data_IF_794024994006
#
_entry.id   IF_794024994006
#
_cell.length_a   1.000
_cell.length_b   1.000
_cell.length_c   1.000
_cell.angle_alpha   90.00
_cell.angle_beta   90.00
_cell.angle_gamma   90.00
#
_symmetry.space_group_name_H-M   'P 1'
#
loop_
_entity.id
_entity.type
_entity.pdbx_description
1 polymer ?
#
# COMPACT_ATOMS: atom_id res chain seq x y z
N UNK A 1 20.60 16.96 -6.48
CA UNK A 1 18.97 16.82 -6.37
C UNK A 1 18.48 15.90 -5.45
N UNK A 2 17.49 16.26 -4.77
CA UNK A 2 17.05 14.89 -3.74
C UNK A 2 16.48 13.60 -4.45
N UNK A 3 16.49 12.45 -3.83
CA UNK A 3 15.94 11.22 -4.59
C UNK A 3 14.34 11.74 -3.80
N UNK A 4 13.31 11.15 -4.37
CA UNK A 4 12.06 11.10 -3.97
C UNK A 4 11.54 9.58 -3.70
N UNK A 5 10.86 9.77 -2.33
CA UNK A 5 10.02 8.63 -1.76
C UNK A 5 8.87 8.45 -1.88
N UNK A 6 8.08 7.47 -2.17
CA UNK A 6 6.38 7.02 -1.98
C UNK A 6 6.14 6.61 -0.36
N UNK A 7 5.91 6.94 0.22
CA UNK A 7 5.51 6.22 1.81
C UNK A 7 4.15 6.35 2.21
N UNK A 8 3.97 5.15 2.57
CA UNK A 8 2.40 5.27 2.54
C UNK A 8 2.48 6.44 4.40
N UNK A 9 1.37 6.82 4.21
CA UNK A 9 1.26 8.13 5.18
C UNK A 9 0.88 7.44 6.45
N UNK A 10 0.13 6.38 6.91
CA UNK A 10 0.46 6.09 8.44
C UNK A 10 1.93 6.08 8.59
N UNK A 11 3.07 5.35 8.02
CA UNK A 11 4.35 5.43 8.39
C UNK A 11 4.81 6.67 8.81
N UNK A 12 4.30 7.32 8.88
CA UNK A 12 5.08 8.93 8.75
C UNK A 12 4.12 9.70 10.15
N UNK A 13 3.06 9.10 10.72
CA UNK A 13 2.35 9.66 11.70
C UNK A 13 1.23 9.90 11.19
N UNK A 14 0.73 10.24 10.38
CA UNK A 14 -1.07 10.30 10.07
C UNK A 14 -1.81 9.19 10.32
N UNK A 15 -3.01 9.38 11.14
CA UNK A 15 -4.12 8.77 11.34
C UNK A 15 -5.02 8.23 10.43
N UNK A 16 -4.20 7.56 9.49
CA UNK A 16 -5.14 7.24 8.15
C UNK A 16 -4.93 5.51 7.76
N UNK A 17 -5.22 5.03 9.07
CA UNK A 17 -5.39 3.22 9.01
C UNK A 17 -6.82 3.58 9.19
N UNK A 18 -7.60 2.02 8.79
CA UNK A 18 -8.81 1.74 8.86
C UNK A 18 -9.65 2.03 10.32
N UNK A 19 -8.86 2.06 11.49
CA UNK A 19 -9.61 2.34 12.57
C UNK A 19 -9.34 3.82 12.82
N UNK A 20 -8.51 5.04 11.98
CA UNK A 20 -8.26 5.54 12.99
C UNK A 20 -6.58 5.90 13.22
N UNK A 21 -5.79 4.75 13.60
CA UNK A 21 -4.77 4.47 13.95
C UNK A 21 -3.72 5.59 13.09
N UNK A 22 -2.18 4.79 13.68
CA UNK A 22 -1.10 5.40 12.71
C UNK A 22 0.05 4.39 13.10
N UNK A 23 0.76 4.30 12.29
CA UNK A 23 2.12 3.34 12.34
C UNK A 23 3.77 4.43 12.67
N UNK A 24 3.63 5.36 12.94
CA UNK A 24 4.76 6.06 12.91
C UNK A 24 5.97 5.23 13.29
N UNK A 25 7.25 5.15 12.18
CA UNK A 25 8.05 4.60 12.31
C UNK A 25 8.96 5.31 11.82
N UNK A 26 9.68 5.97 13.11
CA UNK A 26 10.75 7.03 13.13
C UNK A 26 12.19 6.56 12.45
N UNK A 27 12.92 5.05 13.10
CA UNK A 27 13.93 4.55 12.40
C UNK A 27 13.59 4.24 10.75
N UNK A 28 12.64 4.38 9.77
CA UNK A 28 12.30 4.19 8.74
C UNK A 28 12.57 6.36 7.91
N UNK A 29 11.91 6.64 9.29
CA UNK A 29 12.14 8.22 8.07
C UNK A 29 13.24 8.99 8.34
N UNK A 30 14.13 8.41 9.81
CA UNK A 30 15.50 8.20 10.01
C UNK A 30 16.38 7.91 8.80
N UNK A 31 16.46 6.81 8.67
CA UNK A 31 17.09 5.98 6.81
C UNK A 31 16.30 6.71 5.76
N UNK A 32 15.53 7.04 5.86
CA UNK A 32 14.73 7.85 4.48
C UNK A 32 15.44 9.93 4.63
N UNK A 33 16.05 10.00 5.34
CA UNK A 33 16.01 11.01 5.44
C UNK A 33 17.01 12.36 4.33
N UNK A 34 17.49 11.73 3.50
CA UNK A 34 18.46 12.28 2.58
C UNK A 34 17.48 12.36 1.13
N UNK A 35 15.97 11.80 1.49
CA UNK A 35 15.37 11.56 0.90
C UNK A 35 14.13 12.93 0.62
N UNK A 36 13.22 13.09 -0.48
CA UNK A 36 11.99 14.04 -0.40
C UNK A 36 10.38 13.16 -0.07
N UNK A 37 10.46 13.52 1.11
CA UNK A 37 9.10 11.82 0.77
C UNK A 37 7.64 12.56 0.84
N UNK A 38 7.20 12.36 0.20
CA UNK A 38 5.78 11.92 -0.30
C UNK A 38 4.77 10.87 -0.08
N UNK A 39 3.89 11.86 0.98
CA UNK A 39 3.24 10.27 1.53
C UNK A 39 1.84 10.09 0.48
N UNK A 40 1.21 8.88 0.87
CA UNK A 40 -0.36 8.24 0.03
C UNK A 40 -0.96 7.55 0.94
N UNK A 41 -2.17 7.38 1.02
CA UNK A 41 -2.97 6.58 1.69
C UNK A 41 -4.14 6.10 0.57
N UNK A 42 -3.83 5.13 -0.48
CA UNK A 42 -5.16 5.44 -1.18
C UNK A 42 -6.59 4.82 -0.45
N UNK A 43 -6.86 4.31 0.48
CA UNK A 43 -7.82 3.38 1.49
C UNK A 43 -8.24 4.90 1.78
N UNK A 44 -7.75 5.64 2.67
CA UNK A 44 -8.21 6.98 3.32
C UNK A 44 -8.67 7.74 2.16
N UNK A 45 -7.69 8.03 1.13
CA UNK A 45 -8.72 8.98 0.31
C UNK A 45 -9.93 8.34 -0.81
N UNK A 46 -9.72 7.10 -0.81
CA UNK A 46 -11.31 6.11 -1.69
C UNK A 46 -12.06 6.31 -1.09
N UNK A 47 -11.73 6.22 0.36
CA UNK A 47 -12.65 5.34 1.59
C UNK A 47 -13.57 5.99 2.67
N UNK A 48 -12.55 6.75 3.18
CA UNK A 48 -12.27 7.97 4.70
C UNK A 48 -11.74 6.79 5.26
N UNK A 49 -12.10 7.65 6.57
CA UNK A 49 -10.64 7.13 7.99
C UNK A 49 -12.19 7.00 9.49
N UNK A 50 -12.28 6.60 10.36
CA UNK A 50 -12.69 4.96 9.89
C UNK A 50 -12.95 4.20 8.74
N UNK A 51 -13.02 3.17 8.66
CA UNK A 51 -13.41 2.20 7.15
C UNK A 51 -13.36 0.60 7.71
N UNK A 52 -14.27 -0.25 7.05
CA UNK A 52 -13.58 -1.50 6.86
C UNK A 52 -12.81 -1.86 6.38
N UNK A 53 -12.19 -3.23 6.94
CA UNK A 53 -10.69 -3.86 6.85
C UNK A 53 -11.52 -3.99 4.78
N UNK A 54 -10.22 -4.76 4.41
CA UNK A 54 -10.63 -5.45 2.99
C UNK A 54 -9.35 -6.30 3.25
N UNK A 55 -9.74 -7.55 1.97
CA UNK A 55 -8.72 -8.72 2.20
C UNK A 55 -8.38 -9.17 0.41
N UNK A 56 -7.06 -9.18 0.23
CA UNK A 56 -7.01 -9.63 -1.03
C UNK A 56 -7.51 -11.03 -1.39
N UNK A 57 -8.21 -11.10 -2.53
CA UNK A 57 -8.99 -12.17 -2.85
C UNK A 57 -8.25 -12.85 -4.53
N UNK A 58 -8.15 -13.97 -4.28
CA UNK A 58 -7.51 -14.35 -5.72
C UNK A 58 -8.41 -15.53 -5.93
N UNK A 59 -9.08 -15.28 -7.30
CA UNK A 59 -9.80 -16.32 -8.17
C UNK A 59 -9.16 -15.90 -9.76
N UNK A 60 -9.13 -17.50 -10.45
CA UNK A 60 -9.39 -17.42 -12.00
C UNK A 60 -7.73 -16.98 -11.57
N UNK A 61 -7.02 -16.64 -11.47
CA UNK A 61 -5.47 -16.29 -11.19
C UNK A 61 -5.30 -14.30 -11.52
N UNK A 62 -6.90 -13.72 -11.24
CA UNK A 62 -6.78 -12.46 -10.68
C UNK A 62 -7.03 -12.18 -8.82
N UNK A 63 -6.80 -10.66 -9.01
CA UNK A 63 -6.30 -10.72 -7.61
C UNK A 63 -7.30 -9.69 -6.88
N UNK A 64 -8.42 -9.34 -6.30
CA UNK A 64 -9.21 -8.04 -6.12
C UNK A 64 -8.99 -7.75 -4.65
N UNK A 65 -9.21 -6.37 -4.12
CA UNK A 65 -9.57 -6.45 -2.55
C UNK A 65 -10.68 -6.14 -2.51
N UNK A 66 -11.67 -7.05 -1.53
CA UNK A 66 -12.53 -7.51 -1.37
C UNK A 66 -13.07 -6.75 0.51
N UNK A 67 -13.95 -6.11 0.37
CA UNK A 67 -14.76 -5.36 1.63
C UNK A 67 -14.83 -6.65 2.45
N UNK A 68 -14.62 -6.82 3.84
CA UNK A 68 -14.84 -7.51 4.67
C UNK A 68 -16.39 -7.42 5.44
N UNK A 69 -16.83 -6.21 4.81
CA UNK A 69 -18.30 -5.86 5.78
C UNK A 69 -19.55 -5.76 4.33
N UNK A 70 -18.93 -6.05 3.32
CA UNK A 70 -19.92 -6.28 1.91
C UNK A 70 -19.85 -6.86 0.76
N UNK A 71 -19.05 -7.61 0.88
CA UNK A 71 -18.35 -9.05 -0.05
C UNK A 71 -18.58 -7.96 -1.70
N UNK A 72 -17.82 -6.68 -1.39
CA UNK A 72 -18.05 -5.60 -2.99
C UNK A 72 -16.28 -5.74 -3.18
N UNK A 73 -16.26 -5.71 -4.14
CA UNK A 73 -14.77 -5.66 -5.41
C UNK A 73 -14.60 -4.06 -4.83
N UNK A 74 -13.50 -3.66 -3.44
CA UNK A 74 -13.02 -2.04 -3.89
C UNK A 74 -11.35 -1.62 -5.10
N UNK A 75 -11.10 -2.78 -5.75
CA UNK A 75 -10.17 -2.72 -6.23
C UNK A 75 -10.02 -0.96 -7.46
N UNK A 76 -11.12 -0.65 -8.00
CA UNK A 76 -10.82 0.22 -9.28
C UNK A 76 -10.85 1.49 -8.26
N UNK A 77 -11.20 1.84 -7.37
CA UNK A 77 -10.68 3.26 -6.73
C UNK A 77 -9.20 3.44 -6.03
N UNK A 78 -8.94 2.39 -5.59
CA UNK A 78 -7.45 1.89 -5.15
C UNK A 78 -6.02 2.27 -6.34
N UNK A 79 -7.14 2.16 -7.32
CA UNK A 79 -5.74 1.65 -8.58
C UNK A 79 -6.03 2.82 -9.45
N UNK A 80 -6.88 3.60 -9.11
CA UNK A 80 -7.68 4.63 -9.75
C UNK A 80 -6.09 5.27 -8.94
N UNK A 81 -6.84 5.76 -8.16
CA UNK A 81 -5.68 6.73 -7.31
C UNK A 81 -4.15 6.34 -7.16
N UNK A 82 -3.68 5.15 -7.38
CA UNK A 82 -2.69 4.70 -7.35
C UNK A 82 -2.25 5.37 -8.90
N UNK A 83 -2.64 5.46 -10.13
CA UNK A 83 -2.48 6.27 -10.96
C UNK A 83 -1.97 6.97 -11.69
N UNK A 84 -3.30 8.14 -10.59
CA UNK A 84 -3.05 9.76 -10.35
C UNK A 84 -2.31 10.28 -9.95
N UNK A 85 -1.67 9.16 -8.50
CA UNK A 85 -0.66 9.57 -7.59
C UNK A 85 0.75 9.28 -8.81
N UNK A 86 1.27 8.46 -9.75
CA UNK A 86 2.07 8.49 -9.81
C UNK A 86 2.18 9.38 -11.37
N UNK A 87 0.90 9.80 -11.64
CA UNK A 87 1.03 11.16 -13.12
C UNK A 87 1.15 12.21 -12.62
N UNK A 88 0.75 12.61 -11.24
CA UNK A 88 1.41 13.89 -10.54
C UNK A 88 3.05 13.94 -9.95
N UNK A 89 3.19 12.58 -9.79
CA UNK A 89 4.39 12.57 -9.01
C UNK A 89 5.54 11.51 -10.06
N UNK A 90 5.82 11.99 -11.43
CA UNK A 90 6.95 11.01 -12.38
C UNK A 90 8.05 10.75 -11.66
N UNK A 91 8.40 11.54 -11.05
CA UNK A 91 10.00 11.17 -10.57
C UNK A 91 10.01 10.42 -8.92
N UNK A 92 9.04 9.66 -9.32
CA UNK A 92 9.10 8.57 -7.63
C UNK A 92 10.49 7.89 -8.00
N UNK A 93 11.64 7.69 -7.25
CA UNK A 93 12.48 6.95 -7.27
C UNK A 93 12.30 5.71 -6.77
N UNK A 94 11.24 5.43 -5.28
CA UNK A 94 11.44 4.70 -4.67
C UNK A 94 10.17 4.52 -3.78
N UNK A 95 9.54 3.00 -3.84
CA UNK A 95 7.71 3.09 -3.21
C UNK A 95 8.62 2.55 -2.13
N UNK A 96 8.26 2.71 -0.72
CA UNK A 96 7.91 2.60 0.67
C UNK A 96 6.47 1.88 1.28
N UNK A 97 6.28 0.53 0.92
CA UNK A 97 4.70 0.52 1.17
C UNK A 97 4.02 -0.34 2.80
N UNK A 98 3.00 -0.20 4.00
CA UNK A 98 3.28 -0.45 4.89
C UNK A 98 3.24 -2.22 4.79
N UNK A 99 3.78 -2.64 5.44
CA UNK A 99 3.72 -4.12 5.72
C UNK A 99 2.01 -4.90 5.75
N UNK A 100 1.90 -6.11 4.88
CA UNK A 100 0.26 -6.59 5.03
C UNK A 100 -0.61 -5.94 4.84
N UNK A 101 -0.86 -4.84 4.38
CA UNK A 101 -1.70 -3.71 3.66
C UNK A 101 -2.12 -4.45 2.48
N UNK A 102 -3.20 -4.65 2.35
CA UNK A 102 -3.94 -4.87 0.95
C UNK A 102 -3.65 -4.10 -0.42
N UNK A 103 -3.20 -3.12 -0.31
CA UNK A 103 -3.21 -1.56 -1.12
C UNK A 103 -1.50 -1.34 -1.30
N UNK A 104 -0.61 -1.25 -0.08
CA UNK A 104 0.27 -1.12 -0.06
C UNK A 104 1.36 -2.12 -0.08
N UNK A 105 1.38 -3.37 0.62
CA UNK A 105 2.56 -4.24 0.70
C UNK A 105 3.09 -4.74 -0.30
N UNK A 106 4.54 -4.85 -1.01
CA UNK A 106 5.45 -5.24 -1.78
C UNK A 106 5.26 -6.50 -2.24
N UNK A 107 5.61 -7.23 -1.07
CA UNK A 107 5.10 -8.96 -0.86
C UNK A 107 5.13 -9.53 0.77
N UNK A 108 4.02 -9.03 1.38
CA UNK A 108 4.01 -9.12 2.58
C UNK A 108 2.24 -9.10 2.83
N UNK A 109 1.79 -8.88 1.66
CA UNK A 109 0.00 -9.38 1.77
C UNK A 109 -0.18 -10.61 2.00
N UNK A 110 -1.14 -10.72 2.58
CA UNK A 110 -1.86 -11.89 2.75
C UNK A 110 -2.72 -12.25 1.99
N UNK A 111 -3.10 -13.45 0.96
CA UNK A 111 -4.08 -13.12 0.30
C UNK A 111 -4.46 -14.92 -0.01
N UNK A 112 -5.79 -14.40 0.24
CA UNK A 112 -7.16 -15.39 0.67
C UNK A 112 -7.76 -16.16 -0.81
N UNK A 113 -8.79 -16.96 -0.74
CA UNK A 113 -9.42 -17.84 -1.91
C UNK A 113 -10.79 -17.03 -0.97
N UNK A 114 -11.88 -17.21 -2.84
CA UNK A 114 -13.41 -16.67 -2.18
C UNK A 114 -13.83 -17.10 -0.99
N UNK A 115 -13.40 -18.64 -0.50
CA UNK A 115 -14.06 -18.76 0.84
C UNK A 115 -13.52 -18.86 1.65
N UNK A 116 -12.22 -17.53 1.64
CA UNK A 116 -11.30 -16.76 2.97
C UNK A 116 -10.73 -17.83 3.43
N UNK A 117 -10.06 -18.98 3.15
CA UNK A 117 -8.85 -19.92 3.29
C UNK A 117 -8.11 -18.63 2.40
N UNK A 118 -6.83 -18.99 3.65
CA UNK A 118 -5.58 -18.17 3.40
C UNK A 118 -4.71 -18.67 2.36
N UNK A 119 -4.60 -18.26 1.59
CA UNK A 119 -3.47 -18.60 0.17
C UNK A 119 -2.15 -18.77 0.42
N UNK A 120 -1.67 -17.74 0.83
CA UNK A 120 -0.08 -17.23 1.23
C UNK A 120 -0.07 -15.87 1.82
N UNK A 121 0.96 -15.93 2.17
CA UNK A 121 1.51 -14.19 2.73
C UNK A 121 2.43 -13.27 2.03
N UNK A 122 2.24 -13.73 0.80
CA UNK A 122 3.92 -13.05 -0.19
C UNK A 122 2.78 -12.33 -1.30
N UNK A 123 1.61 -11.62 -1.24
CA UNK A 123 0.77 -11.20 -1.90
C UNK A 123 1.46 -9.42 -1.94
N UNK A 124 0.62 -9.02 -3.16
CA UNK A 124 1.73 -7.72 -3.48
C UNK A 124 -0.20 -6.67 -3.09
N UNK A 125 -0.11 -5.51 -2.81
CA UNK A 125 -1.07 -4.55 -2.82
C UNK A 125 -1.65 -3.73 -4.09
N UNK A 126 -2.45 -3.35 -4.22
CA UNK A 126 -2.98 -3.33 -5.68
C UNK A 126 -2.49 -1.52 -6.00
N UNK A 127 -2.07 -0.85 -4.79
CA UNK A 127 -1.05 0.16 -5.26
C UNK A 127 0.58 -0.12 -5.53
N UNK A 128 1.13 -0.99 -4.91
CA UNK A 128 2.12 -1.86 -5.06
C UNK A 128 2.61 -2.39 -6.35
N UNK A 129 1.17 -2.98 -6.60
CA UNK A 129 1.33 -3.54 -8.26
C UNK A 129 1.51 -2.33 -9.15
N UNK A 130 0.77 -1.09 -9.41
CA UNK A 130 1.20 -0.42 -9.62
C UNK A 130 2.42 0.23 -10.01
N UNK A 131 3.30 0.58 -8.59
CA UNK A 131 4.52 1.01 -8.82
C UNK A 131 5.39 0.19 -9.78
N UNK A 132 5.29 -1.15 -8.96
CA UNK A 132 5.92 -2.50 -9.62
C UNK A 132 5.61 -1.97 -11.13
N UNK A 133 4.71 -1.94 -11.90
CA UNK A 133 4.84 -1.84 -13.22
C UNK A 133 5.13 -1.15 -13.92
N UNK A 134 4.96 0.18 -13.18
CA UNK A 134 5.99 1.43 -13.74
C UNK A 134 7.48 0.97 -14.04
N UNK A 135 8.04 -0.11 -12.74
CA UNK A 135 9.72 -0.09 -12.83
C UNK A 135 9.94 0.80 -11.45
N UNK A 136 9.18 1.23 -10.99
CA UNK A 136 9.49 1.90 -9.53
C UNK A 136 10.34 0.72 -8.92
N UNK A 137 11.24 1.14 -7.97
CA UNK A 137 11.99 0.49 -7.07
C UNK A 137 10.94 0.20 -5.83
N UNK A 138 10.51 -1.10 -5.41
CA UNK A 138 9.49 -1.22 -4.17
C UNK A 138 9.82 -2.27 -3.14
N UNK A 139 9.87 -1.66 -2.10
CA UNK A 139 9.93 -2.31 -0.79
C UNK A 139 8.82 -2.54 0.51
N UNK A 140 8.59 -3.35 1.19
CA UNK A 140 8.14 -3.70 1.95
C UNK A 140 8.90 -2.57 3.36
N UNK A 141 8.35 -1.78 4.20
CA UNK A 141 8.41 -0.89 4.81
C UNK A 141 9.53 -1.49 5.91
N UNK A 142 9.33 -2.70 6.41
CA UNK A 142 9.80 -3.71 7.57
C UNK A 142 11.34 -4.33 6.65
N UNK A 143 11.55 -4.66 5.76
CA UNK A 143 12.10 -5.34 4.65
C UNK A 143 13.22 -4.15 4.36
N UNK A 144 12.55 -3.20 4.04
CA UNK A 144 13.94 -1.67 3.70
C UNK A 144 14.49 -1.40 5.31
N UNK A 145 13.72 -1.24 5.91
CA UNK A 145 14.62 -0.84 7.16
C UNK A 145 15.50 -1.69 7.90
N UNK A 146 15.56 -2.71 7.64
CA UNK A 146 16.61 -3.94 7.41
C UNK A 146 17.70 -4.33 6.83
N UNK A 147 17.85 -3.03 5.38
CA UNK A 147 19.02 -3.38 4.51
C UNK A 147 20.21 -2.51 5.37
#
# INVERSE_FOLDING_TARGET
MSRKVALSACLAGFSCRYDGAENLNEPLLQKLSSYEVITFCPEDDAFGTPRPTMDLVEEGGNIEAISNETGVSLSLPIVAYAKAFFQHHPDIDLFIGKDRSPSCAVCSGKVYDKEKSLLHKKGRGLMAEVAVDLGIEAWDAEVYLKR
#
